data_IF_519101633799
#
_entry.id   IF_519101633799
#
_cell.length_a   1.000
_cell.length_b   1.000
_cell.length_c   1.000
_cell.angle_alpha   90.00
_cell.angle_beta   90.00
_cell.angle_gamma   90.00
#
_symmetry.space_group_name_H-M   'P 1'
#
loop_
_entity.id
_entity.type
_entity.pdbx_description
1 polymer ?
#
# COMPACT_ATOMS: atom_id res chain seq x y z
N UNK A 1 12.41 20.39 -12.90
CA UNK A 1 11.42 19.18 -12.50
C UNK A 1 11.57 18.55 -13.88
N UNK A 2 11.98 17.48 -14.35
CA UNK A 2 12.10 17.09 -15.82
C UNK A 2 10.68 16.41 -16.32
N UNK A 3 9.98 16.09 -15.36
CA UNK A 3 8.42 15.39 -15.81
C UNK A 3 7.47 16.71 -15.25
N UNK A 4 7.71 17.67 -15.23
CA UNK A 4 6.47 18.68 -14.79
C UNK A 4 5.95 18.99 -16.41
N UNK A 5 4.96 18.61 -16.23
CA UNK A 5 4.73 19.28 -18.19
C UNK A 5 3.52 18.13 -18.72
N UNK A 6 3.82 16.84 -18.33
CA UNK A 6 3.29 15.78 -18.53
C UNK A 6 1.34 15.99 -17.87
N UNK A 7 0.82 16.41 -17.26
CA UNK A 7 -0.25 16.83 -16.40
C UNK A 7 -0.54 17.86 -17.73
N UNK A 8 0.07 18.74 -17.75
CA UNK A 8 -0.24 20.34 -18.87
C UNK A 8 -0.80 19.53 -20.50
N UNK A 9 -0.03 18.39 -20.86
CA UNK A 9 0.35 18.17 -22.01
C UNK A 9 -0.96 17.26 -22.22
N UNK A 10 -1.57 16.65 -21.07
CA UNK A 10 -2.64 15.50 -21.59
C UNK A 10 -4.21 16.50 -21.07
N UNK A 11 -3.99 17.34 -20.09
CA UNK A 11 -4.93 18.65 -20.06
C UNK A 11 -5.10 19.55 -21.52
N UNK A 12 -4.00 19.78 -22.02
CA UNK A 12 -4.43 20.69 -23.56
C UNK A 12 -4.64 19.42 -24.26
N UNK A 13 -4.35 18.30 -24.27
CA UNK A 13 -5.21 17.63 -25.58
C UNK A 13 -6.46 16.89 -25.12
N UNK A 14 -6.61 16.78 -23.85
CA UNK A 14 -8.00 15.75 -23.85
C UNK A 14 -9.46 16.56 -22.80
N UNK A 15 -8.63 17.47 -22.43
CA UNK A 15 -9.70 18.88 -21.60
C UNK A 15 -9.92 20.11 -21.93
N UNK A 16 -9.32 20.59 -23.25
CA UNK A 16 -9.55 21.51 -23.53
C UNK A 16 -11.02 21.59 -24.68
N UNK A 17 -11.78 22.88 -24.40
CA UNK A 17 -12.83 22.56 -25.84
C UNK A 17 -12.07 23.47 -27.25
N UNK A 18 -13.12 23.73 -27.94
CA UNK A 18 -12.65 24.27 -29.39
C UNK A 18 -12.21 25.88 -29.41
N UNK A 19 -12.55 26.28 -28.05
CA UNK A 19 -12.41 27.50 -27.70
C UNK A 19 -11.10 27.56 -27.08
N UNK A 20 -10.46 26.91 -26.63
CA UNK A 20 -8.84 26.96 -25.96
C UNK A 20 -8.94 26.57 -24.24
N UNK A 21 -10.08 26.39 -24.07
CA UNK A 21 -10.08 26.33 -22.41
C UNK A 21 -10.01 25.27 -22.24
N UNK A 22 -9.32 25.47 -21.24
CA UNK A 22 -9.13 24.20 -20.45
C UNK A 22 -9.91 24.04 -19.15
N UNK A 23 -10.62 22.78 -18.86
CA UNK A 23 -11.66 22.36 -18.08
C UNK A 23 -11.68 21.13 -17.69
N UNK A 24 -11.50 20.44 -16.44
CA UNK A 24 -12.20 18.99 -16.12
C UNK A 24 -13.48 18.39 -16.68
N UNK A 25 -14.76 19.58 -16.92
CA UNK A 25 -16.00 19.18 -17.46
C UNK A 25 -16.05 18.72 -19.08
N UNK A 26 -14.65 19.37 -19.91
CA UNK A 26 -14.63 19.20 -21.36
C UNK A 26 -13.66 17.22 -21.26
N UNK A 27 -13.13 16.60 -19.91
CA UNK A 27 -12.25 15.73 -19.85
C UNK A 27 -13.79 14.51 -20.25
N UNK A 28 -14.07 14.42 -21.52
CA UNK A 28 -14.81 13.04 -21.88
C UNK A 28 -14.39 11.89 -22.07
N UNK A 29 -12.95 11.70 -22.48
CA UNK A 29 -12.57 10.44 -22.35
C UNK A 29 -11.87 10.06 -21.07
N UNK A 30 -12.10 10.80 -19.80
CA UNK A 30 -11.93 10.24 -18.65
C UNK A 30 -10.34 10.27 -18.20
N UNK A 31 -9.32 10.99 -19.15
CA UNK A 31 -8.19 11.42 -18.94
C UNK A 31 -7.66 11.76 -17.74
N UNK A 32 -6.84 11.00 -17.09
CA UNK A 32 -5.92 11.10 -15.56
C UNK A 32 -4.97 10.58 -15.86
N UNK A 33 -4.12 11.75 -14.70
CA UNK A 33 -2.79 11.05 -14.86
C UNK A 33 -2.61 11.11 -13.20
N UNK A 34 -1.71 10.28 -12.77
CA UNK A 34 -1.48 10.08 -11.53
C UNK A 34 -0.03 9.51 -11.42
N UNK A 35 0.56 10.42 -10.82
CA UNK A 35 2.33 10.09 -11.36
C UNK A 35 2.67 10.09 -9.46
N UNK A 36 4.10 9.75 -9.16
CA UNK A 36 4.40 9.08 -7.73
C UNK A 36 5.93 8.79 -8.62
N UNK A 37 6.68 10.62 -8.45
CA UNK A 37 8.14 9.99 -8.56
C UNK A 37 7.96 9.79 -9.77
N UNK A 38 8.71 8.33 -10.56
CA UNK A 38 8.45 7.83 -11.58
C UNK A 38 7.43 7.21 -11.96
N UNK A 39 6.92 6.54 -10.81
CA UNK A 39 5.85 5.63 -11.28
C UNK A 39 4.64 6.44 -11.69
N UNK A 40 4.00 5.90 -12.80
CA UNK A 40 3.04 6.96 -13.14
C UNK A 40 1.85 5.87 -14.23
N UNK A 41 0.75 5.82 -13.73
CA UNK A 41 -0.43 5.50 -13.85
C UNK A 41 -1.85 6.55 -15.37
N UNK A 42 -1.72 6.10 -15.93
CA UNK A 42 -3.06 6.66 -16.78
C UNK A 42 -4.02 5.50 -16.59
N UNK A 43 -5.38 6.98 -16.42
CA UNK A 43 -7.04 5.94 -16.99
C UNK A 43 -7.45 6.89 -18.11
N UNK A 44 -8.06 5.83 -18.95
CA UNK A 44 -9.09 6.57 -19.76
C UNK A 44 -10.64 5.51 -19.83
N UNK A 45 -11.29 6.29 -21.20
CA UNK A 45 -12.18 5.09 -21.54
C UNK A 45 -12.05 4.39 -22.01
N UNK A 46 -11.27 4.50 -23.15
CA UNK A 46 -11.20 3.08 -23.80
C UNK A 46 -9.71 2.94 -24.31
N UNK A 47 -9.56 1.66 -24.77
CA UNK A 47 -8.25 0.80 -24.79
C UNK A 47 -7.12 2.31 -25.60
N UNK A 48 -8.15 2.76 -27.23
CA UNK A 48 -7.25 3.44 -27.92
C UNK A 48 -7.05 4.73 -27.83
N UNK A 49 -7.96 5.05 -26.87
CA UNK A 49 -7.29 6.44 -26.18
C UNK A 49 -6.26 6.17 -25.23
N UNK A 50 -5.43 4.85 -24.85
CA UNK A 50 -4.77 4.95 -23.78
C UNK A 50 -3.88 4.65 -25.16
N UNK A 51 -3.61 4.32 -26.19
CA UNK A 51 -2.55 3.63 -26.94
C UNK A 51 -2.34 5.06 -27.60
N UNK A 52 -3.14 5.94 -27.81
CA UNK A 52 -2.05 7.43 -28.14
C UNK A 52 -1.64 7.96 -27.45
N UNK A 53 -2.51 7.96 -26.10
CA UNK A 53 -1.55 8.60 -24.86
C UNK A 53 -0.78 8.16 -24.79
N UNK A 54 -0.32 6.74 -24.60
CA UNK A 54 1.21 6.21 -24.55
C UNK A 54 2.41 6.80 -25.30
N UNK A 55 1.69 6.66 -26.57
CA UNK A 55 2.72 7.32 -27.89
C UNK A 55 3.12 8.96 -27.58
N UNK A 56 2.23 9.44 -27.16
CA UNK A 56 2.21 11.53 -27.02
C UNK A 56 3.18 10.99 -25.50
N UNK A 57 3.10 10.36 -24.59
CA UNK A 57 4.34 10.00 -23.51
C UNK A 57 5.67 10.00 -24.11
N UNK A 58 5.54 8.53 -24.62
CA UNK A 58 7.00 8.59 -25.23
C UNK A 58 7.79 9.53 -26.07
N UNK A 59 6.82 10.34 -27.08
CA UNK A 59 7.47 11.29 -27.78
C UNK A 59 7.67 12.35 -26.37
N UNK A 60 7.28 12.65 -25.12
CA UNK A 60 7.50 13.66 -24.41
C UNK A 60 8.72 13.44 -24.08
N UNK A 61 8.70 12.02 -23.51
CA UNK A 61 9.86 11.24 -22.56
C UNK A 61 11.05 11.59 -23.75
N UNK A 62 10.94 11.09 -24.89
CA UNK A 62 12.07 11.09 -25.56
C UNK A 62 12.62 12.22 -26.26
N UNK A 63 12.42 13.70 -26.42
CA UNK A 63 12.66 15.01 -26.00
C UNK A 63 14.09 15.16 -24.80
N UNK A 64 13.76 14.41 -23.94
CA UNK A 64 14.08 14.31 -22.58
C UNK A 64 15.28 13.11 -21.97
N UNK A 65 15.84 12.63 -23.32
CA UNK A 65 16.21 11.59 -23.09
C UNK A 65 15.52 10.20 -22.05
N UNK A 66 14.95 10.21 -21.95
CA UNK A 66 14.03 8.95 -21.39
C UNK A 66 13.09 8.48 -21.93
N UNK A 67 13.30 7.33 -21.64
CA UNK A 67 12.14 5.74 -22.20
C UNK A 67 11.18 4.85 -21.15
N UNK A 68 10.42 4.80 -22.03
CA UNK A 68 9.24 3.64 -21.06
C UNK A 68 9.33 2.70 -21.57
N UNK A 69 9.55 2.04 -19.80
CA UNK A 69 10.15 0.69 -19.62
C UNK A 69 8.74 -0.59 -20.39
N UNK A 70 9.22 -1.29 -21.56
CA UNK A 70 8.01 -1.88 -22.51
C UNK A 70 8.06 -2.29 -21.62
N UNK A 71 8.69 -3.45 -20.79
CA UNK A 71 8.03 -4.17 -19.13
C UNK A 71 6.97 -4.07 -18.18
N UNK A 72 7.19 -3.02 -17.84
CA UNK A 72 6.70 -2.39 -17.21
C UNK A 72 5.52 -1.61 -17.58
N UNK A 73 4.89 -1.34 -18.54
CA UNK A 73 4.04 -0.32 -19.21
C UNK A 73 2.98 -1.58 -19.42
N UNK A 74 1.75 -1.91 -19.07
CA UNK A 74 0.74 -2.55 -19.42
C UNK A 74 -0.64 -1.48 -19.59
N UNK A 75 -1.27 -2.08 -20.42
CA UNK A 75 -2.48 -1.41 -20.57
C UNK A 75 -3.58 -2.75 -20.29
N UNK A 76 -4.51 -2.23 -19.25
CA UNK A 76 -5.50 -3.48 -19.19
C UNK A 76 -6.78 -2.62 -18.25
N UNK A 77 -7.59 -3.61 -17.77
CA UNK A 77 -8.79 -3.26 -17.61
C UNK A 77 -9.36 -3.10 -16.54
N UNK A 78 -9.79 -2.35 -15.54
CA UNK A 78 -10.05 -2.06 -14.66
C UNK A 78 -10.64 -3.29 -13.87
N UNK A 79 -11.35 -4.18 -14.35
CA UNK A 79 -12.28 -5.38 -14.18
C UNK A 79 -10.59 -6.73 -13.64
N UNK A 80 -9.75 -6.63 -14.73
CA UNK A 80 -8.61 -7.53 -14.43
C UNK A 80 -7.94 -6.89 -13.11
N UNK A 81 -8.09 -5.39 -13.16
CA UNK A 81 -6.80 -4.68 -11.92
C UNK A 81 -5.49 -4.55 -12.40
N UNK A 82 -5.11 -3.41 -11.85
CA UNK A 82 -3.56 -3.44 -11.86
C UNK A 82 -3.18 -2.64 -10.15
N UNK A 83 -1.74 -2.72 -10.54
CA UNK A 83 -0.77 -2.61 -8.78
C UNK A 83 -0.32 -0.91 -9.17
N UNK A 84 -0.49 -0.30 -8.49
CA UNK A 84 0.61 1.11 -8.25
C UNK A 84 0.65 1.39 -6.43
N UNK A 85 2.00 1.76 -6.73
CA UNK A 85 2.40 1.87 -5.30
C UNK A 85 2.64 0.69 -4.23
N UNK A 86 2.51 -0.60 -4.19
CA UNK A 86 2.36 -1.74 -3.72
C UNK A 86 0.93 -2.04 -3.42
N UNK A 87 -0.20 -1.20 -3.92
CA UNK A 87 -1.68 -1.51 -3.78
C UNK A 87 -2.28 -2.61 -5.22
N UNK A 88 -3.14 -3.17 -5.30
CA UNK A 88 -3.93 -3.52 -5.96
C UNK A 88 -5.32 -2.88 -6.24
N UNK A 89 -5.38 -2.14 -7.20
CA UNK A 89 -6.53 -1.12 -8.06
C UNK A 89 -7.85 -2.61 -8.95
N UNK A 90 -8.60 -2.71 -8.00
CA UNK A 90 -9.65 -3.68 -8.79
C UNK A 90 -11.00 -3.68 -8.60
N UNK A 91 -11.80 -3.14 -9.97
CA UNK A 91 -13.20 -3.89 -10.30
C UNK A 91 -14.12 -4.22 -9.95
N UNK A 92 -14.73 -4.83 -8.80
CA UNK A 92 -15.45 -6.12 -9.00
C UNK A 92 -16.90 -6.00 -8.98
N UNK A 93 -17.43 -6.51 -9.85
CA UNK A 93 -19.38 -6.07 -10.09
C UNK A 93 -19.70 -4.76 -9.90
N UNK A 94 -18.68 -3.77 -10.34
CA UNK A 94 -19.53 -2.48 -10.30
C UNK A 94 -18.51 -1.59 -8.99
N UNK A 95 -17.84 -2.02 -8.10
CA UNK A 95 -17.26 -1.74 -6.93
C UNK A 95 -15.62 -2.16 -6.82
N UNK A 96 -15.31 -0.53 -7.07
CA UNK A 96 -13.99 -0.74 -6.69
C UNK A 96 -13.22 -1.06 -5.25
N UNK A 97 -12.36 -2.12 -5.55
CA UNK A 97 -11.35 -2.43 -3.91
C UNK A 97 -10.07 -1.98 -4.03
N UNK A 98 -9.46 -1.37 -3.60
CA UNK A 98 -8.56 -1.20 -2.98
C UNK A 98 -7.31 -2.07 -2.12
N UNK A 99 -6.60 -3.15 -2.62
CA UNK A 99 -5.92 -3.90 -1.61
C UNK A 99 -4.66 -3.61 -1.50
N UNK A 100 -3.61 -4.62 -0.29
CA UNK A 100 -2.21 -4.81 -0.65
C UNK A 100 -2.19 -5.68 -1.98
N UNK A 101 -1.11 -5.17 -2.76
CA UNK A 101 -0.73 -5.98 -3.69
C UNK A 101 -0.19 -7.45 -3.83
N UNK A 102 -0.51 -8.42 -4.40
CA UNK A 102 -0.08 -9.64 -3.84
C UNK A 102 2.22 -9.72 -3.93
N UNK A 103 2.25 -8.80 -3.99
CA UNK A 103 3.84 -8.41 -4.30
C UNK A 103 4.31 -8.04 -3.10
N UNK A 104 3.40 -7.05 -2.52
CA UNK A 104 3.94 -6.28 -1.48
C UNK A 104 3.72 -6.85 -0.36
N UNK A 105 2.97 -8.31 -0.43
CA UNK A 105 2.51 -8.87 0.80
C UNK A 105 3.61 -10.20 0.88
N UNK A 106 3.98 -10.94 -0.84
CA UNK A 106 4.97 -11.68 -0.93
C UNK A 106 6.46 -11.18 -0.01
N UNK A 107 6.65 -9.95 -0.14
CA UNK A 107 7.77 -8.79 -0.32
C UNK A 107 8.05 -8.75 1.69
N UNK A 108 6.96 -9.02 2.00
CA UNK A 108 6.79 -8.71 4.10
C UNK A 108 7.13 -10.11 4.83
N UNK A 109 6.19 -11.08 4.31
CA UNK A 109 5.83 -12.49 4.28
C UNK A 109 7.21 -13.09 4.42
N UNK A 110 8.21 -12.70 3.35
CA UNK A 110 9.47 -13.36 2.75
C UNK A 110 10.54 -12.31 4.01
N UNK A 111 10.48 -11.16 4.22
CA UNK A 111 11.64 -10.63 4.92
C UNK A 111 11.02 -10.48 6.77
N UNK A 112 9.58 -10.84 7.05
CA UNK A 112 9.79 -11.48 8.11
C UNK A 112 10.06 -13.17 8.46
N UNK A 113 10.20 -14.13 7.49
CA UNK A 113 10.87 -15.29 7.49
C UNK A 113 12.04 -15.23 7.93
N UNK A 114 12.64 -14.17 6.55
CA UNK A 114 14.38 -14.02 6.84
C UNK A 114 14.58 -13.22 8.33
N UNK A 115 13.93 -12.67 8.19
CA UNK A 115 14.17 -11.92 10.02
C UNK A 115 14.09 -13.36 11.12
N UNK A 116 13.32 -14.07 11.17
CA UNK A 116 13.31 -15.27 11.96
C UNK A 116 13.91 -16.20 11.71
N UNK A 117 14.44 -16.53 10.50
CA UNK A 117 15.08 -17.69 10.48
C UNK A 117 17.22 -16.74 10.53
N UNK A 118 16.85 -15.61 10.78
CA UNK A 118 18.42 -14.90 10.58
C UNK A 118 18.68 -15.10 12.42
N UNK A 119 17.24 -14.71 13.02
CA UNK A 119 17.48 -14.65 14.54
C UNK A 119 17.17 -16.30 14.97
N UNK A 120 17.86 -17.12 14.60
CA UNK A 120 17.48 -18.37 14.87
C UNK A 120 17.30 -18.80 16.46
N UNK A 121 19.00 -18.21 17.18
CA UNK A 121 19.23 -18.57 18.03
C UNK A 121 18.87 -17.47 19.11
N UNK A 122 18.27 -16.64 18.62
CA UNK A 122 18.45 -15.24 19.75
C UNK A 122 17.12 -16.01 21.01
N UNK A 123 16.78 -14.92 21.62
CA UNK A 123 15.87 -14.76 23.09
C UNK A 123 14.09 -14.58 22.10
N UNK A 124 13.46 -14.59 22.92
CA UNK A 124 11.97 -14.53 22.21
C UNK A 124 11.58 -12.67 22.21
N UNK A 125 11.98 -12.15 23.36
CA UNK A 125 12.22 -10.99 23.52
C UNK A 125 12.49 -9.87 22.07
N UNK A 126 14.06 -9.96 21.59
CA UNK A 126 14.92 -9.69 20.88
C UNK A 126 13.86 -10.28 19.69
N UNK A 127 13.44 -11.14 19.62
CA UNK A 127 12.99 -11.76 17.95
C UNK A 127 11.62 -10.62 17.98
N UNK A 128 10.89 -10.55 19.06
CA UNK A 128 9.28 -9.88 19.13
C UNK A 128 10.40 -8.12 18.53
N UNK A 129 11.23 -7.60 19.85
CA UNK A 129 11.73 -6.18 19.02
C UNK A 129 11.90 -5.94 17.89
N UNK A 130 12.50 -7.13 17.02
CA UNK A 130 13.26 -7.01 15.30
C UNK A 130 11.62 -7.05 14.75
N UNK A 131 10.60 -7.42 15.19
CA UNK A 131 9.52 -8.15 14.35
C UNK A 131 8.21 -7.06 14.09
N UNK A 132 8.21 -6.19 15.62
CA UNK A 132 7.32 -5.41 15.71
C UNK A 132 7.16 -3.82 15.06
N UNK A 133 8.84 -3.43 14.68
CA UNK A 133 8.69 -2.51 13.84
C UNK A 133 8.11 -2.66 12.53
N UNK A 134 8.90 -3.70 12.03
CA UNK A 134 8.22 -4.24 10.31
C UNK A 134 7.23 -4.55 10.28
N UNK A 135 6.50 -5.56 11.40
CA UNK A 135 5.00 -5.39 11.21
C UNK A 135 4.02 -4.28 10.97
N UNK A 136 4.56 -3.18 11.85
CA UNK A 136 3.82 -1.80 12.10
C UNK A 136 4.08 -1.06 11.47
N UNK A 137 5.18 -1.02 10.37
CA UNK A 137 5.10 -0.10 9.34
C UNK A 137 4.66 -0.49 8.16
N UNK A 138 4.22 -1.64 7.57
CA UNK A 138 3.85 -2.36 6.90
C UNK A 138 2.28 -2.33 6.84
N UNK A 139 1.90 -2.20 8.16
CA UNK A 139 0.10 -2.40 8.62
C UNK A 139 -0.13 -0.73 8.28
N UNK A 140 0.55 0.30 8.82
CA UNK A 140 0.71 1.40 9.12
C UNK A 140 0.59 1.95 7.16
N UNK A 141 1.29 1.43 6.46
CA UNK A 141 1.50 2.21 4.84
C UNK A 141 0.37 1.64 4.48
N UNK A 142 -0.52 0.11 4.68
CA UNK A 142 -1.63 0.02 4.37
C UNK A 142 -2.80 0.43 4.59
N UNK A 143 -2.85 1.08 5.86
CA UNK A 143 -4.10 1.09 5.99
C UNK A 143 -5.27 1.60 5.86
N UNK A 144 -5.03 2.53 4.77
CA UNK A 144 -5.83 3.32 3.93
C UNK A 144 -6.95 2.35 3.20
N UNK A 145 -5.71 1.35 2.54
CA UNK A 145 -6.78 0.22 1.99
C UNK A 145 -7.68 -0.55 2.35
N UNK A 146 -8.45 -1.48 1.82
CA UNK A 146 -9.21 -2.38 2.48
C UNK A 146 -8.23 -3.72 2.79
N UNK A 147 -7.40 -3.51 3.67
CA UNK A 147 -6.31 -4.44 4.23
C UNK A 147 -6.49 -5.60 5.74
N UNK A 148 -7.67 -6.16 5.63
CA UNK A 148 -8.06 -6.75 6.98
C UNK A 148 -7.73 -8.01 6.64
N UNK A 149 -8.25 -8.41 5.28
CA UNK A 149 -8.11 -9.58 4.72
C UNK A 149 -6.51 -9.95 4.77
N UNK A 150 -5.76 -9.68 4.22
CA UNK A 150 -4.53 -9.42 4.38
C UNK A 150 -3.53 -9.54 5.63
N UNK A 151 -3.99 -8.10 6.13
CA UNK A 151 -3.50 -8.73 7.88
C UNK A 151 -3.97 -10.04 8.99
N UNK A 152 -5.17 -10.50 8.47
CA UNK A 152 -5.15 -11.40 9.42
C UNK A 152 -4.60 -13.09 8.71
N UNK A 153 -4.40 -12.99 7.31
CA UNK A 153 -3.16 -13.89 6.41
C UNK A 153 -2.01 -13.66 6.97
N UNK A 154 -1.46 -12.54 7.31
CA UNK A 154 -0.06 -11.96 7.36
C UNK A 154 0.15 -12.57 8.98
N UNK A 155 -1.37 -12.73 10.24
CA UNK A 155 -0.86 -13.17 11.45
C UNK A 155 -0.76 -14.38 11.29
N UNK A 156 -1.29 -14.78 10.40
CA UNK A 156 -1.04 -16.93 10.37
C UNK A 156 -0.28 -17.30 9.44
N UNK A 157 0.61 -16.28 8.69
CA UNK A 157 1.71 -16.83 7.97
C UNK A 157 2.76 -16.93 9.18
N UNK A 158 3.01 -15.64 9.69
CA UNK A 158 4.03 -15.16 10.87
C UNK A 158 3.57 -15.95 12.11
N UNK A 159 2.57 -16.42 12.43
CA UNK A 159 2.45 -17.73 13.34
C UNK A 159 3.24 -18.86 12.72
N UNK A 160 2.69 -19.27 11.72
CA UNK A 160 3.64 -20.59 11.10
C UNK A 160 4.75 -20.63 11.38
N UNK A 161 5.31 -19.43 10.79
CA UNK A 161 7.05 -19.59 10.96
C UNK A 161 7.54 -19.40 12.23
N UNK A 162 6.95 -18.75 12.86
CA UNK A 162 7.69 -18.48 14.51
C UNK A 162 7.25 -19.83 15.43
N UNK A 163 5.86 -20.47 14.68
CA UNK A 163 5.81 -22.17 15.58
C UNK A 163 6.73 -22.90 14.87
N UNK A 164 7.33 -22.60 13.66
CA UNK A 164 8.44 -23.56 13.25
C UNK A 164 10.26 -23.03 14.19
N UNK A 165 9.86 -22.25 14.50
CA UNK A 165 11.20 -21.23 14.78
C UNK A 165 11.36 -22.05 16.23
N UNK A 166 10.13 -21.93 16.95
CA UNK A 166 10.46 -22.98 18.79
C UNK A 166 10.20 -24.13 18.72
N UNK A 167 9.72 -24.91 17.73
CA UNK A 167 10.13 -26.39 17.45
C UNK A 167 11.50 -26.99 17.39
N UNK A 168 11.96 -25.99 16.67
CA UNK A 168 13.38 -26.21 16.02
C UNK A 168 14.22 -25.86 17.33
N UNK A 169 13.72 -25.18 18.56
CA UNK A 169 14.56 -24.72 19.40
C UNK A 169 14.76 -25.98 20.35
N UNK A 170 13.51 -26.74 20.29
CA UNK A 170 12.96 -28.28 21.58
C UNK A 170 12.27 -29.30 20.89
N UNK A 171 13.11 -29.58 20.06
CA UNK A 171 13.60 -30.80 19.12
C UNK A 171 12.84 -32.43 20.22
N UNK A 172 12.88 -32.49 21.32
CA UNK A 172 12.86 -33.22 22.15
C UNK A 172 11.25 -33.26 23.10
N UNK A 173 11.01 -31.57 23.01
CA UNK A 173 9.81 -31.50 23.57
C UNK A 173 8.27 -31.34 23.02
N UNK A 174 7.41 -32.05 24.00
CA UNK A 174 6.10 -31.92 23.40
C UNK A 174 5.48 -30.91 22.64
N UNK A 175 4.85 -30.82 21.99
CA UNK A 175 3.90 -29.48 21.33
C UNK A 175 3.60 -28.78 22.52
N UNK A 176 2.71 -28.96 23.38
CA UNK A 176 1.72 -28.24 24.35
C UNK A 176 3.02 -27.63 25.07
N UNK A 177 4.10 -28.36 25.70
CA UNK A 177 5.06 -27.33 26.27
C UNK A 177 5.57 -26.06 25.62
N UNK A 178 5.28 -27.03 24.36
CA UNK A 178 5.85 -25.71 23.45
C UNK A 178 5.00 -24.26 22.85
N UNK A 179 3.88 -24.56 23.19
CA UNK A 179 2.79 -23.75 23.24
C UNK A 179 2.72 -22.83 24.45
N UNK A 180 3.01 -23.78 25.95
CA UNK A 180 2.67 -22.84 26.94
C UNK A 180 3.99 -22.05 27.52
N UNK A 181 5.14 -22.53 27.06
CA UNK A 181 6.75 -21.82 26.70
C UNK A 181 6.44 -20.39 26.20
N UNK A 182 5.90 -20.21 24.84
CA UNK A 182 6.49 -19.09 24.03
C UNK A 182 4.98 -18.62 24.02
N UNK A 183 3.75 -18.98 23.89
CA UNK A 183 2.34 -18.61 23.12
C UNK A 183 1.51 -18.47 24.81
N UNK A 184 1.40 -16.73 25.64
CA UNK A 184 0.05 -16.48 25.85
C UNK A 184 -1.00 -16.63 25.83
N UNK A 185 -2.23 -16.12 27.10
CA UNK A 185 -3.33 -16.25 26.81
C UNK A 185 -3.63 -14.48 27.38
N UNK A 186 -4.37 -14.35 26.90
CA UNK A 186 -4.45 -12.87 27.55
C UNK A 186 -6.38 -12.09 26.77
N UNK A 187 -6.56 -12.21 27.91
CA UNK A 187 -8.35 -12.29 27.58
C UNK A 187 -8.80 -12.98 27.09
N UNK A 188 -9.95 -12.45 25.87
CA UNK A 188 -9.97 -13.62 24.98
C UNK A 188 -9.36 -14.03 23.78
N UNK A 189 -8.64 -13.28 23.76
CA UNK A 189 -7.02 -13.98 22.55
C UNK A 189 -5.94 -14.84 23.28
N UNK A 190 -5.87 -16.13 22.57
CA UNK A 190 -5.45 -17.10 22.52
C UNK A 190 -4.03 -16.89 21.89
N UNK A 191 -2.98 -17.92 22.39
CA UNK A 191 -1.54 -17.81 21.33
C UNK A 191 -1.24 -16.55 20.60
N UNK A 192 -1.00 -15.86 21.49
CA UNK A 192 0.06 -14.59 21.67
C UNK A 192 1.50 -14.75 21.83
N UNK A 193 2.50 -14.56 20.83
CA UNK A 193 3.80 -15.01 21.12
C UNK A 193 4.06 -13.28 21.94
N UNK A 194 4.61 -13.85 22.93
CA UNK A 194 4.72 -12.63 24.01
C UNK A 194 5.43 -13.60 25.47
N UNK A 195 6.25 -12.66 25.73
CA UNK A 195 7.07 -12.87 27.21
C UNK A 195 6.25 -11.71 27.96
N UNK A 196 6.80 -11.66 29.51
CA UNK A 196 6.82 -10.40 30.50
C UNK A 196 6.90 -9.39 30.02
N UNK A 197 7.99 -8.86 29.26
CA UNK A 197 8.05 -7.61 28.90
C UNK A 197 7.55 -7.32 27.07
N UNK A 198 7.61 -8.43 26.65
CA UNK A 198 7.39 -8.20 25.27
C UNK A 198 6.19 -8.81 24.85
N UNK A 199 5.33 -8.09 23.90
CA UNK A 199 4.01 -8.88 23.33
C UNK A 199 4.70 -8.48 21.25
N UNK A 200 4.08 -9.82 20.84
CA UNK A 200 4.02 -9.36 19.48
C UNK A 200 2.87 -8.96 18.97
N UNK A 201 2.93 -7.59 17.87
CA UNK A 201 1.62 -7.15 17.67
C UNK A 201 0.93 -7.90 16.58
N UNK A 202 -0.56 -8.07 16.71
CA UNK A 202 -1.45 -8.42 15.55
C UNK A 202 -1.74 -7.79 14.80
N UNK A 203 -1.19 -7.57 13.18
CA UNK A 203 -1.63 -7.19 12.26
C UNK A 203 -3.30 -6.69 11.66
N UNK A 204 -3.88 -7.62 12.41
CA UNK A 204 -5.33 -7.72 12.41
C UNK A 204 -5.93 -6.84 13.43
N UNK A 205 -4.93 -6.00 14.26
CA UNK A 205 -5.44 -4.99 14.94
C UNK A 205 -5.71 -3.70 14.85
N UNK A 206 -4.56 -3.14 13.59
CA UNK A 206 -4.64 -2.18 12.92
C UNK A 206 -5.86 -1.51 12.43
N UNK A 207 -6.17 -0.30 13.19
CA UNK A 207 -7.07 -0.30 12.24
C UNK A 207 -7.40 0.19 11.21
N UNK A 208 -8.44 0.16 10.19
CA UNK A 208 -8.39 0.81 8.77
C UNK A 208 -8.90 2.17 8.96
N UNK A 209 -7.88 3.21 8.57
CA UNK A 209 -8.09 4.47 8.27
C UNK A 209 -8.14 5.35 7.12
N UNK A 210 -9.24 5.49 6.96
CA UNK A 210 -10.14 6.15 5.20
C UNK A 210 -9.40 7.79 5.57
N UNK A 211 -8.55 7.98 4.50
CA UNK A 211 -8.34 9.39 3.70
C UNK A 211 -9.16 10.15 3.55
N UNK A 212 -9.62 11.33 4.11
CA UNK A 212 -10.15 12.20 3.72
C UNK A 212 -9.67 13.46 2.79
N UNK A 213 -9.20 13.80 1.43
CA UNK A 213 -8.99 14.17 0.50
C UNK A 213 -8.77 15.81 1.37
N UNK A 214 -7.61 16.30 1.35
CA UNK A 214 -7.17 17.96 1.82
C UNK A 214 -7.34 18.71 0.71
N UNK A 215 -8.49 19.98 1.09
CA UNK A 215 -8.86 20.84 0.14
C UNK A 215 -7.46 21.34 -1.02
N UNK A 216 -7.21 21.28 -1.74
CA UNK A 216 -5.89 21.79 -3.08
C UNK A 216 -6.21 22.67 -2.17
N UNK A 217 -6.69 23.73 -2.27
CA UNK A 217 -6.66 25.36 -2.10
C UNK A 217 -6.07 25.62 -0.86
N UNK A 218 -6.40 24.74 0.76
CA UNK A 218 -5.91 24.97 1.60
C UNK A 218 -4.82 24.80 2.21
N UNK A 219 -3.97 25.77 2.86
CA UNK A 219 -2.43 26.12 2.92
C UNK A 219 -2.47 26.61 4.89
N UNK A 220 -1.51 25.57 4.94
CA UNK A 220 -1.58 25.32 6.37
C UNK A 220 -1.11 26.67 7.33
N UNK A 221 -0.60 27.59 6.60
CA UNK A 221 0.08 28.95 6.61
C UNK A 221 -0.83 29.70 6.53
N UNK A 222 -1.84 29.99 5.85
CA UNK A 222 -2.65 30.91 5.63
C UNK A 222 -3.66 31.11 6.66
N UNK A 223 -4.68 32.40 7.39
CA UNK A 223 -5.38 31.96 8.21
C UNK A 223 -6.47 31.94 7.88
N UNK A 224 -7.02 32.45 7.02
CA UNK A 224 -8.42 31.92 6.31
C UNK A 224 -8.98 29.82 6.75
N UNK A 225 -7.66 29.18 6.30
CA UNK A 225 -7.87 27.71 6.69
C UNK A 225 -7.10 27.42 8.21
N UNK A 226 -6.66 28.35 9.00
CA UNK A 226 -6.39 27.77 10.50
C UNK A 226 -7.99 26.90 10.98
N UNK A 227 -9.10 26.96 10.87
CA UNK A 227 -10.35 26.55 11.26
C UNK A 227 -10.14 25.30 10.52
N UNK A 228 -10.15 25.31 9.32
CA UNK A 228 -10.34 24.01 8.48
C UNK A 228 -8.90 22.95 8.96
N UNK A 229 -7.49 23.48 9.43
CA UNK A 229 -6.97 22.58 9.93
C UNK A 229 -6.75 22.40 11.30
N UNK A 230 -7.01 22.82 12.30
CA UNK A 230 -7.55 22.61 13.68
C UNK A 230 -9.11 21.91 13.50
N UNK A 231 -10.47 21.99 13.21
CA UNK A 231 -11.29 21.10 12.80
C UNK A 231 -10.61 20.01 12.21
N UNK A 232 -9.88 19.54 11.40
CA UNK A 232 -9.05 18.43 10.62
C UNK A 232 -8.35 17.78 11.72
N UNK A 233 -7.65 18.14 13.32
CA UNK A 233 -6.80 17.84 13.76
C UNK A 233 -7.88 17.32 14.80
N UNK A 234 -8.92 18.06 15.58
CA UNK A 234 -9.84 17.23 15.96
C UNK A 234 -10.85 15.98 15.56
N UNK A 235 -10.81 15.59 14.15
CA UNK A 235 -11.65 14.58 13.52
C UNK A 235 -10.23 13.68 13.21
N UNK A 236 -9.01 13.64 13.72
CA UNK A 236 -7.85 12.59 13.72
C UNK A 236 -7.75 11.68 15.20
N UNK A 237 -8.09 12.38 16.20
CA UNK A 237 -8.33 12.10 17.37
C UNK A 237 -9.38 11.25 17.78
#
# INVERSE_FOLDING_TARGET
>A
MTLDGMVRLLKKNYWTNPNGTINRRHNNDKVNLVRYADDITVTARSKEVLEEIKELIEDFLNERGLELSRRKTQITHISQGFNFLGWNFRKYSGKLLIKPAKEAYHSIINRIRELIKKNNTENQDTLIKILNPVIRGWCNYHSSACSKASYQKLDRDIFQALWSWAKRRHPKRAKQWIKDRYWQTSNTRGWIFATEDERLIFASDTKITRHRLIKFAANPYLQEYEDYYRNRRLKLN
#
